data_IF_955437646760
#
_entry.id   IF_955437646760
#
_cell.length_a   1.000
_cell.length_b   1.000
_cell.length_c   1.000
_cell.angle_alpha   90.00
_cell.angle_beta   90.00
_cell.angle_gamma   90.00
#
_symmetry.space_group_name_H-M   'P 1'
#
loop_
_entity.id
_entity.type
_entity.pdbx_description
1 polymer ?
#
# COMPACT_ATOMS: atom_id res chain seq x y z
N UNK A 1 -7.70 -1.15 33.34
CA UNK A 1 -7.15 -0.86 31.75
C UNK A 1 -6.21 -1.51 30.99
N UNK A 2 -6.77 -2.74 30.47
CA UNK A 2 -5.77 -3.90 29.10
C UNK A 2 -4.98 -2.70 28.94
N UNK A 3 -3.22 -2.77 28.96
CA UNK A 3 -2.42 -2.32 28.17
C UNK A 3 -2.63 -2.66 26.77
N UNK A 4 -2.17 -1.25 25.99
CA UNK A 4 -1.88 -1.72 25.08
C UNK A 4 -1.17 -2.61 24.40
N UNK A 5 -0.13 -3.08 25.00
CA UNK A 5 0.77 -4.11 24.49
C UNK A 5 -0.35 -5.69 24.29
N UNK A 6 -1.31 -5.90 25.15
CA UNK A 6 -2.14 -6.95 25.33
C UNK A 6 -3.28 -7.29 24.36
N UNK A 7 -3.74 -5.93 23.21
CA UNK A 7 -4.50 -5.91 22.36
C UNK A 7 -4.02 -6.19 21.23
N UNK A 8 -2.64 -6.29 21.07
CA UNK A 8 -1.65 -6.49 19.49
C UNK A 8 -2.37 -8.14 19.14
N UNK A 9 -2.37 -8.32 17.44
CA UNK A 9 -2.87 -9.49 17.21
C UNK A 9 -1.67 -10.40 17.83
N UNK A 10 -0.36 -10.38 18.35
CA UNK A 10 0.78 -11.31 18.21
C UNK A 10 -0.11 -11.72 19.96
N UNK A 11 -0.63 -11.10 20.55
CA UNK A 11 -1.22 -11.04 22.25
C UNK A 11 -2.49 -12.06 22.34
N UNK A 12 -3.25 -11.76 21.16
CA UNK A 12 -4.65 -12.27 21.08
C UNK A 12 -4.05 -13.59 20.74
N UNK A 13 -3.32 -14.00 19.60
CA UNK A 13 -2.96 -15.22 18.83
C UNK A 13 -2.45 -15.92 20.24
N UNK A 14 -1.42 -15.57 20.87
CA UNK A 14 -1.14 -16.34 22.06
C UNK A 14 -1.81 -16.47 23.20
N UNK A 15 -2.87 -15.83 23.74
CA UNK A 15 -3.97 -16.22 24.76
C UNK A 15 -4.59 -17.22 23.63
N UNK A 16 -5.18 -17.41 22.51
CA UNK A 16 -6.02 -18.30 21.62
C UNK A 16 -5.53 -19.71 22.09
N UNK A 17 -4.34 -19.79 21.63
CA UNK A 17 -3.12 -21.07 21.81
C UNK A 17 -3.43 -21.77 23.57
N UNK A 18 -3.05 -20.74 24.09
CA UNK A 18 -3.50 -20.93 25.40
C UNK A 18 -4.81 -21.60 25.84
N UNK A 19 -5.78 -20.73 25.18
CA UNK A 19 -7.09 -21.37 25.33
C UNK A 19 -7.40 -22.83 24.68
N UNK A 20 -6.90 -22.92 23.40
CA UNK A 20 -6.90 -24.52 23.25
C UNK A 20 -6.08 -25.61 23.99
N UNK A 21 -5.15 -25.04 24.41
CA UNK A 21 -4.32 -25.84 25.38
C UNK A 21 -5.06 -25.97 26.77
N UNK A 22 -5.66 -24.86 27.39
CA UNK A 22 -6.71 -25.46 28.49
C UNK A 22 -8.13 -26.62 28.18
N UNK A 23 -8.78 -26.13 27.11
CA UNK A 23 -9.73 -26.47 26.92
C UNK A 23 -9.84 -28.01 26.07
N UNK A 24 -8.52 -28.31 25.68
CA UNK A 24 -7.73 -29.72 25.48
C UNK A 24 -8.07 -30.83 26.39
N UNK A 25 -7.49 -30.25 27.86
CA UNK A 25 -7.54 -31.16 29.22
C UNK A 25 -8.60 -31.04 29.66
N UNK A 26 -9.83 -30.10 28.86
CA UNK A 26 -11.14 -30.78 30.02
C UNK A 26 -11.48 -31.87 29.83
N UNK A 27 -11.87 -32.82 30.67
CA UNK A 27 -12.34 -34.13 30.36
C UNK A 27 -13.77 -34.43 29.77
N UNK A 28 -14.50 -33.08 30.07
CA UNK A 28 -16.04 -32.91 29.80
C UNK A 28 -16.40 -31.48 28.58
N UNK A 29 -15.46 -31.68 28.29
CA UNK A 29 -15.40 -30.52 26.73
C UNK A 29 -15.99 -30.80 25.40
N UNK A 30 -17.41 -30.90 25.32
CA UNK A 30 -17.85 -31.14 24.16
C UNK A 30 -18.80 -29.74 23.68
N UNK A 31 -18.62 -28.69 22.97
CA UNK A 31 -19.58 -28.05 22.84
C UNK A 31 -20.27 -28.08 22.13
N UNK A 32 -21.55 -27.45 21.83
CA UNK A 32 -22.76 -27.73 20.86
C UNK A 32 -22.84 -27.35 19.69
N UNK A 33 -21.28 -26.51 19.52
CA UNK A 33 -21.30 -26.07 18.15
C UNK A 33 -19.53 -26.80 17.15
N UNK A 34 -19.77 -27.38 16.45
CA UNK A 34 -18.07 -28.13 16.06
C UNK A 34 -17.54 -27.04 15.76
N UNK A 35 -17.96 -25.65 15.71
CA UNK A 35 -17.02 -24.27 15.25
C UNK A 35 -15.84 -24.46 17.05
N UNK A 36 -16.46 -24.44 18.01
CA UNK A 36 -15.84 -24.48 18.98
C UNK A 36 -14.88 -25.66 19.55
N UNK A 37 -15.14 -26.73 18.69
CA UNK A 37 -14.26 -28.43 19.48
C UNK A 37 -12.70 -27.80 19.07
N UNK A 38 -11.84 -28.51 19.92
CA UNK A 38 -10.72 -28.14 19.81
C UNK A 38 -9.76 -28.60 18.70
N UNK A 39 -9.98 -29.03 17.66
CA UNK A 39 -9.64 -29.45 15.66
C UNK A 39 -9.95 -27.92 15.68
N UNK A 40 -11.16 -27.57 15.54
CA UNK A 40 -11.69 -26.41 15.06
C UNK A 40 -11.23 -24.85 15.41
N UNK A 41 -10.79 -25.14 16.33
CA UNK A 41 -10.13 -23.64 17.19
C UNK A 41 -8.78 -24.15 16.60
N UNK A 42 -8.17 -25.08 16.46
CA UNK A 42 -6.46 -25.34 16.03
C UNK A 42 -6.49 -25.40 14.33
N UNK A 43 -7.30 -25.23 13.59
CA UNK A 43 -7.60 -25.06 12.42
C UNK A 43 -7.79 -23.29 12.13
N UNK A 44 -8.47 -22.67 13.14
CA UNK A 44 -8.43 -21.06 12.70
C UNK A 44 -7.38 -20.29 13.15
N UNK A 45 -6.60 -21.07 14.27
CA UNK A 45 -5.39 -20.54 14.65
C UNK A 45 -4.58 -20.58 13.97
N UNK A 46 -4.17 -21.82 13.05
CA UNK A 46 -3.66 -21.96 12.06
C UNK A 46 -3.70 -20.95 11.14
N UNK A 47 -4.92 -21.35 10.49
CA UNK A 47 -5.34 -20.42 9.38
C UNK A 47 -4.93 -18.43 10.05
N UNK A 48 -5.01 -18.12 11.08
CA UNK A 48 -4.70 -17.06 11.44
C UNK A 48 -3.14 -16.33 11.68
N UNK A 49 -2.40 -17.69 11.74
CA UNK A 49 -0.57 -17.78 11.67
C UNK A 49 -0.63 -17.54 10.13
N UNK A 50 -0.87 -18.13 8.90
CA UNK A 50 -0.55 -18.02 7.66
C UNK A 50 -1.19 -16.95 7.20
N UNK A 51 -2.51 -16.01 7.72
CA UNK A 51 -2.38 -15.08 7.29
C UNK A 51 -1.65 -13.78 7.78
N UNK A 52 -1.41 -13.99 9.19
CA UNK A 52 -0.57 -12.73 9.57
C UNK A 52 1.19 -12.94 8.53
N UNK A 53 1.37 -14.25 8.71
CA UNK A 53 2.78 -14.16 7.66
C UNK A 53 2.53 -13.73 5.80
N UNK A 54 1.09 -14.04 5.45
CA UNK A 54 0.99 -13.19 4.38
C UNK A 54 1.06 -11.78 4.23
N UNK A 55 0.43 -11.53 5.62
CA UNK A 55 -0.04 -9.37 5.44
C UNK A 55 1.82 -8.93 5.93
N UNK A 56 2.59 -9.69 6.18
CA UNK A 56 4.04 -9.20 6.44
C UNK A 56 4.32 -9.31 4.88
N UNK A 57 4.23 -10.63 4.12
CA UNK A 57 5.21 -10.63 2.87
C UNK A 57 4.63 -9.92 1.89
N UNK A 58 3.23 -9.23 2.04
CA UNK A 58 2.75 -8.42 1.48
C UNK A 58 2.81 -7.07 1.57
N UNK A 59 2.47 -6.61 2.66
CA UNK A 59 3.27 -5.73 3.12
C UNK A 59 5.40 -5.08 2.56
N UNK A 60 5.91 -6.03 2.84
CA UNK A 60 7.24 -5.74 1.87
C UNK A 60 7.19 -5.70 0.51
N UNK A 61 6.48 -6.70 -0.13
CA UNK A 61 6.16 -6.92 -1.60
C UNK A 61 5.38 -5.45 -1.99
N UNK A 62 4.63 -5.03 -0.98
CA UNK A 62 4.10 -3.49 -1.19
C UNK A 62 5.34 -1.96 -0.94
N UNK A 63 6.30 -2.21 -0.32
CA UNK A 63 7.13 -1.31 -0.03
C UNK A 63 8.05 -1.25 -1.21
N UNK A 64 8.63 -3.11 -1.65
CA UNK A 64 9.54 -2.83 -2.72
C UNK A 64 8.91 -1.59 -4.45
N UNK A 65 7.79 -2.37 -4.27
CA UNK A 65 6.95 -1.47 -5.51
C UNK A 65 7.09 -0.17 -5.69
N UNK A 66 6.66 0.25 -3.93
CA UNK A 66 7.03 1.75 -3.95
C UNK A 66 8.26 2.36 -4.22
N UNK A 67 9.40 1.60 -3.74
CA UNK A 67 10.17 2.01 -3.88
C UNK A 67 11.39 1.66 -5.09
N UNK A 68 10.99 0.52 -6.23
CA UNK A 68 11.08 0.98 -7.16
C UNK A 68 10.40 1.89 -8.14
N UNK A 69 9.33 2.07 -8.12
CA UNK A 69 8.74 3.63 -8.65
C UNK A 69 9.44 4.58 -8.30
N UNK A 70 9.36 4.59 -6.93
CA UNK A 70 10.48 6.07 -7.07
C UNK A 70 11.66 6.12 -7.27
N UNK A 71 12.42 4.88 -7.67
CA UNK A 71 14.13 4.88 -8.00
C UNK A 71 13.91 5.04 -9.65
N UNK A 72 12.67 4.87 -10.48
CA UNK A 72 12.56 5.22 -11.89
C UNK A 72 12.04 6.51 -11.96
N UNK A 73 11.35 7.34 -11.03
CA UNK A 73 11.01 8.54 -11.34
C UNK A 73 12.22 9.39 -10.60
N UNK A 74 12.84 9.31 -10.07
CA UNK A 74 13.65 10.54 -9.42
C UNK A 74 15.18 10.18 -8.80
N UNK A 75 15.66 8.86 -8.51
CA UNK A 75 16.57 8.72 -8.06
C UNK A 75 17.50 8.12 -8.47
N UNK A 76 17.40 7.74 -9.61
CA UNK A 76 18.39 7.20 -10.54
C UNK A 76 18.84 7.97 -11.52
N UNK A 77 20.05 7.32 -12.27
CA UNK A 77 20.57 8.76 -13.68
C UNK A 77 19.85 8.60 -14.55
N UNK A 78 19.32 7.20 -15.02
CA UNK A 78 18.17 6.76 -15.99
C UNK A 78 16.64 7.50 -15.74
N UNK A 79 16.74 7.67 -14.36
CA UNK A 79 15.13 8.50 -13.82
C UNK A 79 14.29 9.48 -14.67
N UNK A 80 12.72 9.80 -14.93
CA UNK A 80 12.22 10.62 -15.58
C UNK A 80 12.84 11.77 -14.98
N UNK A 81 12.95 12.28 -14.22
CA UNK A 81 13.52 13.83 -13.27
C UNK A 81 15.02 14.07 -14.55
N UNK A 82 15.64 12.57 -14.31
CA UNK A 82 17.68 13.37 -14.99
C UNK A 82 17.11 13.66 -16.37
N UNK A 83 16.24 12.40 -17.14
CA UNK A 83 15.92 12.33 -18.35
C UNK A 83 15.71 13.77 -18.98
N UNK A 84 14.78 14.60 -18.36
CA UNK A 84 14.05 15.90 -18.92
C UNK A 84 15.37 17.30 -19.13
N UNK A 85 16.46 17.03 -18.31
CA UNK A 85 17.30 18.62 -18.85
C UNK A 85 17.89 17.03 -19.99
N UNK A 86 18.68 16.63 -20.34
CA UNK A 86 18.75 16.45 -21.49
C UNK A 86 17.96 16.34 -22.71
N UNK A 87 16.79 15.90 -22.80
CA UNK A 87 15.56 15.73 -23.84
C UNK A 87 15.23 17.04 -24.22
N UNK A 88 15.69 18.30 -22.90
CA UNK A 88 15.95 19.53 -23.15
C UNK A 88 16.36 20.45 -23.86
N UNK A 89 18.03 19.79 -23.91
CA UNK A 89 18.79 20.27 -24.24
C UNK A 89 19.33 19.37 -25.65
N UNK A 90 18.74 18.44 -26.13
CA UNK A 90 18.64 17.70 -27.57
C UNK A 90 18.16 18.60 -28.41
N UNK A 91 16.67 18.79 -27.88
CA UNK A 91 15.37 19.80 -28.90
C UNK A 91 16.25 20.71 -29.13
N UNK A 92 17.05 21.65 -27.69
CA UNK A 92 17.46 23.25 -28.13
C UNK A 92 18.46 23.31 -28.73
N UNK A 93 18.95 22.18 -29.22
CA UNK A 93 20.68 21.57 -29.95
C UNK A 93 20.40 21.19 -31.49
N UNK A 94 19.67 20.93 -31.71
CA UNK A 94 18.41 20.42 -33.05
C UNK A 94 17.90 21.35 -33.83
N UNK A 95 16.66 21.81 -32.93
CA UNK A 95 15.88 22.73 -33.58
C UNK A 95 15.94 23.95 -33.23
N UNK A 96 16.87 24.81 -32.44
CA UNK A 96 16.96 26.24 -31.53
C UNK A 96 15.76 26.16 -30.39
N UNK A 97 16.43 27.17 -29.46
CA UNK A 97 15.81 27.25 -28.25
C UNK A 97 14.40 27.92 -28.55
N UNK A 98 14.05 28.65 -29.70
CA UNK A 98 12.86 29.57 -29.75
C UNK A 98 12.36 28.85 -31.30
N UNK A 99 12.69 27.45 -31.59
CA UNK A 99 11.70 26.35 -32.31
C UNK A 99 10.32 26.78 -31.69
N UNK A 100 9.63 26.43 -32.65
CA UNK A 100 8.08 25.63 -32.29
C UNK A 100 8.33 24.14 -31.66
N UNK A 101 8.88 23.24 -32.28
CA UNK A 101 9.56 22.27 -31.47
C UNK A 101 9.90 22.30 -29.72
N UNK A 102 11.28 23.02 -29.92
CA UNK A 102 11.58 23.33 -28.27
C UNK A 102 10.42 24.18 -27.44
N UNK A 103 8.96 24.91 -27.83
CA UNK A 103 8.88 25.22 -27.42
C UNK A 103 6.97 24.27 -27.07
N UNK A 104 6.96 23.08 -27.56
CA UNK A 104 5.95 22.24 -27.53
C UNK A 104 6.59 21.58 -26.36
N UNK A 105 7.95 20.84 -26.31
CA UNK A 105 8.55 19.58 -25.31
C UNK A 105 8.72 20.63 -24.38
N UNK A 106 9.41 21.85 -24.31
CA UNK A 106 9.30 22.62 -22.96
C UNK A 106 7.80 23.23 -22.47
N UNK A 107 6.75 23.70 -23.25
CA UNK A 107 5.48 23.51 -22.45
C UNK A 107 4.97 21.84 -21.50
N UNK A 108 4.97 20.92 -21.55
CA UNK A 108 5.22 19.83 -21.20
C UNK A 108 6.35 19.68 -20.00
N UNK A 109 7.44 19.80 -20.23
CA UNK A 109 8.22 20.11 -19.07
C UNK A 109 7.85 20.79 -17.98
N UNK A 110 7.74 21.99 -18.31
CA UNK A 110 6.91 22.94 -17.46
C UNK A 110 5.95 22.56 -16.44
N UNK A 111 5.06 22.04 -16.97
CA UNK A 111 4.05 21.10 -16.12
C UNK A 111 4.93 20.69 -15.27
N UNK A 112 5.67 19.30 -15.52
CA UNK A 112 6.63 18.47 -14.69
C UNK A 112 7.17 19.04 -13.48
N UNK A 113 7.90 19.89 -13.76
CA UNK A 113 8.45 20.56 -13.00
C UNK A 113 7.61 21.89 -11.88
N UNK A 114 6.49 22.22 -12.63
CA UNK A 114 5.73 22.89 -11.79
C UNK A 114 5.38 22.29 -10.23
N UNK A 115 5.88 23.93 -9.75
CA UNK A 115 6.06 23.80 -7.68
C UNK A 115 5.25 24.79 -7.24
N UNK A 116 4.21 25.93 -8.15
CA UNK A 116 4.11 27.04 -7.91
C UNK A 116 2.58 26.60 -7.14
N UNK A 117 2.69 26.69 -6.00
CA UNK A 117 1.82 26.72 -4.84
C UNK A 117 0.94 28.37 -5.18
N UNK A 118 -0.23 27.98 -5.94
CA UNK A 118 -0.78 29.45 -6.42
C UNK A 118 -1.68 29.87 -5.42
N UNK A 119 -1.75 30.44 -4.62
CA UNK A 119 -1.83 31.24 -3.31
C UNK A 119 -3.54 31.69 -3.63
N UNK A 120 -4.51 31.40 -3.63
CA UNK A 120 -5.88 32.02 -3.63
C UNK A 120 -5.38 33.55 -3.31
N UNK A 121 -6.25 34.40 -3.69
CA UNK A 121 -6.01 36.17 -3.33
C UNK A 121 -6.89 36.04 -1.85
N UNK A 122 -6.26 36.40 -0.72
CA UNK A 122 -6.81 36.76 0.56
C UNK A 122 -7.56 37.59 0.42
N UNK A 123 -8.79 37.45 0.30
CA UNK A 123 -10.18 38.25 0.66
C UNK A 123 -10.01 39.09 1.98
N UNK A 124 -9.69 40.20 2.33
CA UNK A 124 -9.08 40.99 3.90
C UNK A 124 -10.71 40.68 4.41
N UNK A 125 -11.29 40.51 3.82
CA UNK A 125 -13.14 40.55 4.39
C UNK A 125 -13.74 38.95 4.98
N UNK A 126 -12.36 37.72 4.68
CA UNK A 126 -12.98 36.69 5.50
C UNK A 126 -12.28 36.29 6.36
N UNK A 127 -12.81 35.98 7.60
CA UNK A 127 -12.35 35.22 8.77
C UNK A 127 -11.25 34.07 8.69
N UNK A 128 -11.91 33.50 7.40
CA UNK A 128 -11.73 31.57 7.27
C UNK A 128 -10.09 31.59 5.96
N UNK A 129 -9.16 31.37 6.35
CA UNK A 129 -8.06 31.44 5.99
C UNK A 129 -8.67 30.17 4.79
N UNK A 130 -8.72 30.65 3.63
CA UNK A 130 -8.87 29.77 2.70
C UNK A 130 -8.17 28.05 2.26
N UNK A 131 -8.04 27.42 2.49
CA UNK A 131 -6.82 25.98 2.39
C UNK A 131 -6.45 26.29 0.77
N UNK A 132 -4.92 26.20 1.22
CA UNK A 132 -3.88 26.71 -0.75
C UNK A 132 -4.67 25.25 -0.77
N UNK A 133 -4.88 25.32 -2.29
CA UNK A 133 -5.41 24.31 -2.65
C UNK A 133 -3.76 24.15 -3.78
N UNK A 134 -3.01 22.92 -3.33
CA UNK A 134 -1.61 22.62 -4.22
C UNK A 134 -2.18 22.58 -5.96
N UNK A 135 -1.97 23.43 -6.38
CA UNK A 135 -2.22 22.56 -8.47
C UNK A 135 -0.99 22.01 -8.98
N UNK A 136 0.02 21.06 -7.43
CA UNK A 136 1.09 20.41 -8.33
C UNK A 136 0.44 19.18 -8.61
N UNK A 137 0.82 19.17 -10.09
CA UNK A 137 0.38 17.74 -10.90
C UNK A 137 0.89 17.12 -10.99
N UNK A 138 2.43 16.80 -9.60
CA UNK A 138 3.29 15.96 -9.62
C UNK A 138 3.54 14.42 -8.77
N UNK A 139 1.61 14.21 -9.11
CA UNK A 139 1.89 12.52 -8.90
C UNK A 139 2.31 11.76 -10.12
N UNK A 140 2.71 10.58 -9.83
CA UNK A 140 3.50 9.33 -10.51
C UNK A 140 2.43 9.71 -11.80
N UNK A 141 1.19 9.20 -11.23
CA UNK A 141 -0.04 9.30 -12.89
C UNK A 141 0.44 10.47 -13.70
N UNK A 142 -0.06 11.76 -13.13
CA UNK A 142 0.16 12.88 -13.80
C UNK A 142 1.76 12.81 -14.69
N UNK A 143 2.78 12.60 -14.15
CA UNK A 143 4.17 12.34 -14.22
C UNK A 143 3.89 11.69 -15.40
N UNK A 144 3.84 10.55 -15.30
CA UNK A 144 3.24 9.24 -16.52
C UNK A 144 2.91 9.50 -17.84
N UNK A 145 2.20 10.27 -17.43
CA UNK A 145 1.26 11.33 -18.76
C UNK A 145 2.09 12.37 -19.20
N UNK A 146 2.66 13.07 -18.18
CA UNK A 146 3.51 14.50 -19.27
C UNK A 146 4.59 13.29 -19.60
N UNK A 147 4.96 12.54 -19.24
CA UNK A 147 6.56 11.53 -20.25
C UNK A 147 6.13 11.40 -21.42
N UNK A 148 4.70 10.42 -21.50
CA UNK A 148 4.32 9.79 -22.78
C UNK A 148 3.53 11.00 -23.98
N UNK A 149 3.56 12.30 -23.03
CA UNK A 149 3.01 13.25 -24.01
C UNK A 149 4.31 13.69 -24.38
N UNK A 150 5.74 13.90 -24.02
CA UNK A 150 7.06 14.37 -24.36
C UNK A 150 7.18 13.14 -25.34
N UNK A 151 7.65 12.41 -25.45
CA UNK A 151 7.46 11.00 -26.25
C UNK A 151 6.84 10.80 -27.58
N UNK A 152 5.46 11.39 -27.27
CA UNK A 152 4.66 11.14 -28.25
C UNK A 152 4.95 12.77 -29.27
N UNK A 153 4.93 13.80 -29.02
CA UNK A 153 5.55 14.89 -29.12
C UNK A 153 6.93 14.55 -29.91
N UNK A 154 7.86 14.14 -29.30
CA UNK A 154 9.42 13.39 -30.11
C UNK A 154 9.39 13.10 -31.27
N UNK A 155 8.24 11.84 -30.97
CA UNK A 155 8.01 10.73 -32.20
C UNK A 155 7.91 11.80 -33.31
N UNK A 156 6.89 13.05 -33.33
CA UNK A 156 6.57 13.76 -33.99
C UNK A 156 7.62 14.25 -35.18
N UNK A 157 8.85 14.69 -34.38
CA UNK A 157 9.87 15.52 -34.82
C UNK A 157 11.23 14.44 -35.97
N UNK A 158 10.84 14.74 -37.19
CA UNK A 158 11.82 13.49 -38.27
C UNK A 158 13.53 13.23 -38.02
N UNK A 159 13.55 14.93 -37.28
CA UNK A 159 14.81 14.93 -37.14
C UNK A 159 15.37 14.93 -35.70
N UNK A 160 14.48 14.24 -35.47
CA UNK A 160 15.13 13.71 -33.63
C UNK A 160 16.36 12.66 -33.94
N UNK A 161 17.67 12.86 -33.74
CA UNK A 161 18.18 11.81 -33.30
C UNK A 161 19.47 12.37 -32.57
N UNK A 162 18.95 12.17 -31.43
CA UNK A 162 20.42 12.14 -30.40
C UNK A 162 21.13 11.10 -29.92
N UNK A 163 22.73 11.60 -30.18
CA UNK A 163 24.18 10.62 -30.03
C UNK A 163 23.45 9.81 -28.59
N UNK A 164 22.61 10.65 -28.09
CA UNK A 164 22.51 9.70 -26.28
C UNK A 164 22.01 8.94 -26.29
N UNK A 165 22.18 7.36 -26.32
CA UNK A 165 21.08 6.16 -26.14
C UNK A 165 19.94 6.12 -25.29
N UNK A 166 19.97 6.95 -24.02
CA UNK A 166 19.08 7.09 -23.04
C UNK A 166 17.73 8.06 -23.04
N UNK A 167 18.30 8.91 -24.51
CA UNK A 167 16.67 10.06 -25.29
C UNK A 167 16.54 9.51 -25.90
N UNK A 168 17.03 8.59 -27.13
CA UNK A 168 16.77 7.79 -28.41
C UNK A 168 14.82 7.74 -28.00
N UNK A 169 14.58 7.47 -29.14
CA UNK A 169 12.61 7.47 -28.74
C UNK A 169 12.52 6.29 -28.57
N UNK A 170 13.20 5.48 -28.88
CA UNK A 170 13.57 3.45 -28.67
C UNK A 170 13.25 3.63 -26.80
N UNK A 171 14.55 4.21 -26.29
CA UNK A 171 14.75 4.32 -24.81
C UNK A 171 13.72 4.75 -24.55
N UNK A 172 13.32 6.06 -24.63
CA UNK A 172 11.92 7.09 -24.28
C UNK A 172 10.84 5.84 -24.16
N UNK A 173 10.44 5.45 -24.88
CA UNK A 173 9.36 4.76 -24.72
C UNK A 173 9.28 3.25 -24.26
N UNK A 174 10.34 3.28 -23.95
CA UNK A 174 10.13 1.60 -23.25
C UNK A 174 10.55 1.96 -21.80
N UNK A 175 10.96 3.19 -21.60
CA UNK A 175 10.93 3.92 -20.16
C UNK A 175 9.38 4.52 -19.70
N UNK A 176 8.90 4.99 -20.55
CA UNK A 176 7.21 5.26 -20.24
C UNK A 176 6.52 4.27 -20.34
N UNK A 177 6.64 3.11 -21.45
CA UNK A 177 5.50 1.21 -20.61
C UNK A 177 6.60 1.45 -19.28
N UNK A 178 7.80 1.33 -19.01
CA UNK A 178 8.10 1.00 -17.61
C UNK A 178 7.60 1.69 -16.39
N UNK A 179 7.41 2.85 -16.69
CA UNK A 179 6.35 3.86 -15.82
C UNK A 179 4.64 3.67 -15.45
N UNK A 180 4.21 3.15 -16.47
CA UNK A 180 2.82 2.94 -16.45
C UNK A 180 2.93 1.30 -15.70
N UNK A 181 4.32 0.38 -15.78
CA UNK A 181 3.76 -1.32 -15.22
C UNK A 181 4.52 -0.94 -13.77
N UNK A 182 5.38 0.33 -13.73
CA UNK A 182 5.48 0.49 -12.17
C UNK A 182 4.78 0.85 -11.39
N UNK A 183 3.50 1.59 -11.82
CA UNK A 183 2.28 2.46 -11.32
C UNK A 183 1.42 1.24 -10.93
N UNK A 184 1.07 0.51 -12.18
CA UNK A 184 -0.01 -0.33 -12.21
C UNK A 184 0.70 -1.68 -10.95
N UNK A 185 1.80 -1.82 -10.74
CA UNK A 185 2.38 -2.98 -9.69
C UNK A 185 1.81 -2.56 -8.44
N UNK A 186 2.31 -1.04 -8.00
CA UNK A 186 2.04 -0.58 -7.20
C UNK A 186 0.65 -0.65 -6.44
N UNK A 187 -0.55 -0.37 -7.57
CA UNK A 187 -1.63 -0.57 -7.06
C UNK A 187 -2.37 -1.57 -7.01
N UNK A 188 -1.91 -2.86 -7.85
CA UNK A 188 -1.63 -4.32 -7.42
C UNK A 188 -1.68 -4.18 -5.94
N UNK A 189 -0.22 -4.37 -5.47
CA UNK A 189 0.46 -4.22 -4.42
C UNK A 189 -0.79 -3.91 -3.40
N UNK A 190 -1.25 -3.02 -3.34
CA UNK A 190 -2.13 -1.98 -2.35
C UNK A 190 -3.24 -3.04 -2.36
N UNK A 191 -4.14 -3.14 -3.32
CA UNK A 191 -5.21 -4.47 -3.73
C UNK A 191 -4.97 -5.62 -2.68
N UNK A 192 -4.06 -6.13 -2.79
CA UNK A 192 -3.10 -7.72 -2.37
C UNK A 192 -3.02 -7.27 -0.41
N UNK A 193 -2.28 -6.71 -0.52
CA UNK A 193 -1.97 -5.97 0.57
C UNK A 193 -3.61 -5.89 1.87
N UNK A 194 -4.05 -5.21 0.77
CA UNK A 194 -6.02 -4.90 1.53
C UNK A 194 -6.73 -5.73 1.70
N UNK A 195 -6.64 -6.79 0.39
CA UNK A 195 -7.74 -8.24 0.97
C UNK A 195 -7.29 -8.66 2.15
N UNK A 196 -5.57 -8.69 1.93
CA UNK A 196 -4.76 -10.44 3.01
C UNK A 196 -5.72 -9.47 4.80
N UNK A 197 -5.07 -7.86 4.94
CA UNK A 197 -5.90 -7.06 5.70
C UNK A 197 -7.03 -6.95 6.33
N UNK A 198 -8.04 -7.25 5.04
CA UNK A 198 -9.48 -8.09 5.43
C UNK A 198 -10.02 -9.08 6.00
N UNK A 199 -9.11 -10.44 5.21
CA UNK A 199 -9.45 -11.25 5.97
C UNK A 199 -8.39 -11.51 7.60
N UNK A 200 -7.38 -10.76 7.32
CA UNK A 200 -6.78 -11.29 8.70
C UNK A 200 -7.85 -10.56 9.66
N UNK A 201 -8.65 -9.29 10.15
CA UNK A 201 -9.70 -8.80 10.66
C UNK A 201 -10.40 -9.53 10.95
N UNK A 202 -11.47 -10.31 9.53
CA UNK A 202 -12.45 -11.69 9.77
C UNK A 202 -12.26 -12.40 10.54
N UNK A 203 -10.63 -13.08 10.69
CA UNK A 203 -10.54 -14.27 11.33
C UNK A 203 -10.22 -13.91 12.73
N UNK A 204 -10.21 -12.67 12.82
CA UNK A 204 -9.83 -12.26 14.41
C UNK A 204 -11.11 -12.17 14.90
N UNK A 205 -11.94 -11.55 14.22
CA UNK A 205 -13.90 -11.44 14.59
C UNK A 205 -14.17 -12.48 15.07
N UNK A 206 -14.00 -13.47 14.39
CA UNK A 206 -14.54 -15.09 14.41
C UNK A 206 -13.42 -15.52 15.49
N UNK A 207 -12.47 -15.00 15.76
CA UNK A 207 -11.84 -15.74 16.97
C UNK A 207 -12.48 -15.37 18.45
N UNK A 208 -12.85 -13.62 18.40
CA UNK A 208 -13.04 -13.52 19.19
C UNK A 208 -14.30 -14.15 19.74
N UNK A 209 -15.62 -14.09 19.05
CA UNK A 209 -17.16 -14.77 19.04
C UNK A 209 -16.69 -16.05 19.39
N UNK A 210 -15.88 -16.97 18.96
CA UNK A 210 -15.72 -18.76 19.34
C UNK A 210 -15.21 -18.74 20.79
N UNK A 211 -14.62 -17.75 21.27
CA UNK A 211 -13.32 -17.75 21.96
C UNK A 211 -14.72 -17.25 23.68
N UNK A 212 -15.58 -15.90 23.47
CA UNK A 212 -16.75 -15.85 23.93
C UNK A 212 -17.57 -17.27 24.29
N UNK A 213 -17.85 -17.94 23.23
CA UNK A 213 -18.81 -19.14 23.16
C UNK A 213 -18.75 -19.98 23.71
N UNK A 214 -16.96 -20.60 23.78
CA UNK A 214 -16.26 -21.42 24.65
C UNK A 214 -16.46 -21.01 26.15
N UNK A 215 -16.10 -19.99 26.47
CA UNK A 215 -16.72 -19.49 28.12
C UNK A 215 -17.80 -19.66 28.18
N UNK A 216 -18.61 -18.91 27.94
CA UNK A 216 -20.30 -19.54 28.40
C UNK A 216 -20.87 -20.59 27.99
N UNK A 217 -19.87 -21.45 27.47
CA UNK A 217 -20.03 -22.91 27.32
C UNK A 217 -19.67 -23.61 28.61
N UNK A 218 -17.90 -23.44 28.83
CA UNK A 218 -17.24 -24.09 29.99
C UNK A 218 -18.03 -23.49 31.28
N UNK A 219 -18.13 -22.31 31.20
CA UNK A 219 -19.21 -21.71 33.24
C UNK A 219 -20.69 -22.33 32.92
N UNK A 220 -21.35 -22.69 32.14
CA UNK A 220 -22.84 -23.36 31.37
C UNK A 220 -22.28 -24.94 32.00
N UNK A 221 -21.17 -25.73 31.71
CA UNK A 221 -21.26 -26.90 31.87
C UNK A 221 -20.41 -27.36 33.20
N UNK A 222 -19.03 -26.48 33.68
CA UNK A 222 -18.48 -26.68 34.82
C UNK A 222 -18.90 -26.02 35.91
N UNK A 223 -19.96 -24.60 35.73
CA UNK A 223 -19.80 -24.22 36.99
C UNK A 223 -19.33 -22.51 37.28
N UNK A 224 -19.43 -21.74 37.19
CA UNK A 224 -18.67 -20.43 37.49
C UNK A 224 -17.84 -20.61 38.27
N UNK A 225 -17.68 -21.44 39.87
CA UNK A 225 -16.55 -21.18 40.73
C UNK A 225 -15.48 -22.64 39.97
N UNK A 226 -15.53 -23.19 39.25
CA UNK A 226 -14.73 -24.57 38.62
C UNK A 226 -13.23 -24.41 38.39
N UNK A 227 -12.97 -24.61 38.78
CA UNK A 227 -11.12 -24.63 38.44
C UNK A 227 -11.29 -24.31 36.38
N UNK A 228 -11.91 -24.91 36.03
CA UNK A 228 -11.98 -24.59 34.47
C UNK A 228 -12.46 -23.62 34.03
N UNK A 229 -13.11 -22.53 34.41
CA UNK A 229 -13.92 -21.38 33.69
C UNK A 229 -13.07 -20.61 34.78
N UNK A 230 -12.45 -20.83 36.21
CA UNK A 230 -11.19 -19.89 36.24
C UNK A 230 -9.70 -19.77 35.30
N UNK A 231 -9.47 -20.85 35.01
CA UNK A 231 -8.31 -20.74 34.13
C UNK A 231 -8.62 -19.54 32.87
N UNK A 232 -9.88 -19.76 31.67
CA UNK A 232 -10.71 -19.06 30.43
C UNK A 232 -11.17 -17.96 30.96
N UNK A 233 -11.46 -17.28 32.26
CA UNK A 233 -12.28 -16.63 32.45
C UNK A 233 -11.72 -15.03 31.73
N UNK A 234 -10.20 -15.31 32.15
CA UNK A 234 -9.33 -14.13 32.10
C UNK A 234 -8.90 -13.50 30.90
N UNK A 235 -9.42 -14.76 29.93
CA UNK A 235 -8.63 -14.55 28.20
C UNK A 235 -9.43 -13.99 27.74
N UNK A 236 -8.82 -12.79 26.88
CA UNK A 236 -9.44 -11.53 26.25
C UNK A 236 -8.90 -11.61 24.98
N UNK A 237 -9.46 -11.12 24.01
CA UNK A 237 -9.21 -11.43 22.89
C UNK A 237 -9.81 -10.12 21.58
#
# INVERSE_FOLDING_TARGET
MVSTSENTFGAKLRKSQDLVTYISGFIKYDPPRQQESVPAMTELISSIIATNASESSQRENYKQAVDSRQTAFSKTTGSVEKLISPIKGAIESQYGKKSTEASAVNATIKKMRATKLTKAPTDPTKETQEKTISQSERSYGSMTQFFNDIVNTLTQFPEYDPSSDPIKIAALQETATQLTTLNNNVAQKVQQLTSTRTSRQDLYTDLKDRVQRIKSYVKSQYGNNSPEYKLIKGISI
#
